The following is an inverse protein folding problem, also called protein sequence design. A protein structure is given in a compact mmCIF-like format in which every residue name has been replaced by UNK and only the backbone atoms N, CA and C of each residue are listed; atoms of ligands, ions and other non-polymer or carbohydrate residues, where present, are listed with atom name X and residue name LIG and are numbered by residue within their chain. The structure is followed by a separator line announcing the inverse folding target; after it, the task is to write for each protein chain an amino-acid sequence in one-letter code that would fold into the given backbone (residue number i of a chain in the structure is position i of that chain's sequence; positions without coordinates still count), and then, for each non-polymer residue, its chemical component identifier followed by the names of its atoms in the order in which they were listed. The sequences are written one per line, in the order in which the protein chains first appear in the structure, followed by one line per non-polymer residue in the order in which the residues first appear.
data_IF_821676281496
#
_entry.id   IF_821676281496
#
_cell.length_a   1.000
_cell.length_b   1.000
_cell.length_c   1.000
_cell.angle_alpha   90.00
_cell.angle_beta   90.00
_cell.angle_gamma   90.00
#
_symmetry.space_group_name_H-M   'P 1'
#
loop_
_entity.id
_entity.type
_entity.pdbx_description
1 polymer ?
#
# COMPACT_ATOMS: atom_id res chain seq x y z
N UNK A 1 -0.05 28.21 36.27
CA UNK A 1 1.05 27.26 36.06
C UNK A 1 1.45 27.62 34.68
N UNK A 2 2.71 27.85 34.62
CA UNK A 2 3.03 28.73 32.96
C UNK A 2 2.95 27.11 32.44
N UNK A 3 2.38 27.03 31.47
CA UNK A 3 2.51 25.64 30.14
C UNK A 3 3.55 25.75 29.79
N UNK A 4 4.23 24.06 30.09
CA UNK A 4 5.34 24.30 29.38
C UNK A 4 5.13 23.79 27.86
N UNK A 5 6.58 24.57 27.20
CA UNK A 5 5.84 24.98 25.84
C UNK A 5 6.53 23.90 24.78
N UNK A 6 5.84 22.59 25.20
CA UNK A 6 6.11 21.40 24.64
C UNK A 6 5.73 21.75 22.85
N UNK A 7 4.23 22.58 22.44
CA UNK A 7 3.94 23.05 21.29
C UNK A 7 5.20 23.42 20.44
N UNK A 8 5.84 24.61 20.85
CA UNK A 8 6.59 25.76 20.68
C UNK A 8 8.10 24.60 20.04
N UNK A 9 8.51 23.56 20.93
CA UNK A 9 9.41 22.91 20.65
C UNK A 9 9.52 22.16 19.71
N UNK A 10 7.88 20.81 19.88
CA UNK A 10 7.77 20.39 18.79
C UNK A 10 7.66 20.89 17.30
N UNK A 11 6.58 21.86 17.05
CA UNK A 11 6.78 23.31 15.95
C UNK A 11 7.62 23.32 15.31
N UNK A 12 9.02 23.91 16.13
CA UNK A 12 10.40 24.43 15.91
C UNK A 12 11.20 22.78 15.12
N UNK A 13 11.19 21.86 15.52
CA UNK A 13 11.62 20.48 15.20
C UNK A 13 10.74 20.30 13.66
N UNK A 14 9.77 20.22 14.23
CA UNK A 14 8.82 20.08 12.78
C UNK A 14 8.94 21.09 11.48
N UNK A 15 9.60 22.24 11.86
CA UNK A 15 9.56 22.99 10.76
C UNK A 15 11.08 23.02 10.34
N UNK A 16 11.94 22.67 11.40
CA UNK A 16 13.52 22.36 10.97
C UNK A 16 13.33 21.31 10.15
N UNK A 17 12.80 20.01 10.34
CA UNK A 17 12.45 18.89 9.40
C UNK A 17 11.99 19.14 7.97
N UNK A 18 10.64 19.74 8.37
CA UNK A 18 10.38 20.52 6.97
C UNK A 18 11.67 21.03 6.02
N UNK A 19 12.46 22.10 6.34
CA UNK A 19 13.05 22.80 5.43
C UNK A 19 14.27 22.28 5.24
N UNK A 20 14.82 21.27 6.23
CA UNK A 20 16.08 20.36 5.86
C UNK A 20 15.93 19.02 5.13
N UNK A 21 14.61 18.24 5.87
CA UNK A 21 14.45 17.06 5.19
C UNK A 21 12.97 17.24 3.86
N UNK A 22 12.64 18.23 3.68
CA UNK A 22 11.41 18.31 2.43
C UNK A 22 11.86 17.33 1.00
N UNK A 23 12.67 17.35 0.92
CA UNK A 23 13.42 16.92 -0.32
C UNK A 23 13.30 15.46 0.06
N UNK A 24 13.82 14.84 0.83
CA UNK A 24 13.85 13.59 0.77
C UNK A 24 12.23 12.76 1.28
N UNK A 25 11.17 13.64 2.11
CA UNK A 25 10.01 13.34 2.13
C UNK A 25 9.14 13.34 0.70
N UNK A 26 9.65 14.51 -0.04
CA UNK A 26 8.93 14.28 -1.30
C UNK A 26 9.57 13.08 -2.10
N UNK A 27 10.82 12.95 -2.22
CA UNK A 27 11.18 11.79 -2.65
C UNK A 27 10.51 10.47 -2.30
N UNK A 28 10.32 10.34 -1.15
CA UNK A 28 9.51 8.80 -0.42
C UNK A 28 8.19 9.11 -0.97
N UNK A 29 7.70 9.94 -0.57
CA UNK A 29 5.85 9.97 -1.14
C UNK A 29 5.93 10.29 -2.78
N UNK A 30 6.58 10.66 -3.82
CA UNK A 30 6.59 10.39 -5.10
C UNK A 30 7.40 8.64 -5.56
N UNK A 31 7.84 8.36 -4.92
CA UNK A 31 7.95 7.00 -4.91
C UNK A 31 6.50 6.35 -4.92
N UNK A 32 6.45 6.47 -3.39
CA UNK A 32 5.08 5.25 -3.05
C UNK A 32 4.43 5.50 -4.05
N UNK A 33 3.82 7.37 -3.97
CA UNK A 33 2.47 7.39 -5.01
C UNK A 33 2.76 6.77 -6.62
N UNK A 34 3.51 6.72 -7.37
CA UNK A 34 4.04 6.64 -7.92
C UNK A 34 3.88 4.97 -8.29
N UNK A 35 4.70 4.21 -7.46
CA UNK A 35 4.44 2.45 -7.35
C UNK A 35 2.62 2.49 -7.33
N UNK A 36 2.09 3.08 -6.16
CA UNK A 36 0.74 3.01 -6.29
C UNK A 36 0.33 2.81 -7.33
N UNK A 37 0.36 4.28 -7.60
CA UNK A 37 -0.47 4.36 -9.17
C UNK A 37 -0.15 3.54 -10.07
N UNK A 38 1.10 3.06 -10.37
CA UNK A 38 1.32 2.25 -11.11
C UNK A 38 0.45 0.76 -10.98
N UNK A 39 0.78 0.05 -10.09
CA UNK A 39 -0.46 -1.07 -9.73
C UNK A 39 -1.46 -0.69 -9.75
N UNK A 40 -1.80 0.18 -9.21
CA UNK A 40 -3.79 0.41 -9.51
C UNK A 40 -3.82 0.94 -10.58
N UNK A 41 -2.79 1.69 -11.93
CA UNK A 41 -3.21 1.13 -13.06
C UNK A 41 -3.15 0.19 -13.52
N UNK A 42 -2.15 -0.87 -13.32
CA UNK A 42 -2.43 -2.23 -13.79
C UNK A 42 -3.61 -2.89 -13.69
N UNK A 43 -3.84 -2.76 -12.40
CA UNK A 43 -5.59 -3.18 -12.28
C UNK A 43 -6.23 -3.18 -12.70
N UNK A 44 -6.44 -1.71 -13.10
CA UNK A 44 -7.69 -1.08 -13.59
C UNK A 44 -7.76 -1.04 -15.36
N UNK A 45 -6.76 -1.51 -15.80
CA UNK A 45 -5.79 -1.86 -17.44
C UNK A 45 -7.29 -2.62 -17.90
N UNK A 46 -7.65 -4.17 -17.28
CA UNK A 46 -9.01 -5.07 -18.03
C UNK A 46 -9.68 -4.13 -17.43
N UNK A 47 -10.99 -5.08 -18.45
CA UNK A 47 -12.22 -4.53 -17.94
C UNK A 47 -12.68 -5.13 -16.93
N UNK A 48 -13.41 -4.61 -15.56
CA UNK A 48 -13.64 -4.91 -14.15
C UNK A 48 -14.39 -5.99 -14.13
N UNK A 49 -15.36 -6.91 -15.10
CA UNK A 49 -15.67 -7.92 -14.99
C UNK A 49 -14.59 -8.72 -15.81
N UNK A 50 -13.65 -9.00 -16.92
CA UNK A 50 -12.40 -9.48 -17.10
C UNK A 50 -11.69 -9.78 -15.58
N UNK A 51 -11.30 -8.76 -15.17
CA UNK A 51 -10.40 -9.10 -13.92
C UNK A 51 -11.27 -9.87 -12.75
N UNK A 52 -12.58 -9.86 -12.58
CA UNK A 52 -13.49 -11.08 -11.79
C UNK A 52 -13.09 -11.99 -11.92
N UNK A 53 -13.27 -12.46 -13.41
CA UNK A 53 -13.21 -13.94 -13.48
C UNK A 53 -11.49 -14.06 -13.93
N UNK A 54 -10.90 -13.47 -14.47
CA UNK A 54 -9.29 -13.48 -14.01
C UNK A 54 -9.20 -13.95 -11.94
N UNK A 55 -9.31 -13.11 -11.80
CA UNK A 55 -9.22 -13.80 -9.87
C UNK A 55 -10.55 -14.86 -9.76
N UNK A 56 -11.63 -14.73 -10.04
CA UNK A 56 -12.21 -16.17 -9.49
C UNK A 56 -11.76 -17.56 -10.38
N UNK A 57 -10.74 -17.58 -11.47
CA UNK A 57 -10.54 -18.76 -11.64
C UNK A 57 -8.83 -18.79 -10.87
N UNK A 58 -8.18 -17.68 -11.08
CA UNK A 58 -7.20 -17.73 -9.70
C UNK A 58 -6.98 -18.36 -8.21
N UNK A 59 -8.77 -17.90 -7.58
CA UNK A 59 -8.89 -18.40 -6.28
C UNK A 59 -9.40 -19.96 -6.54
N UNK A 60 -10.27 -20.34 -7.71
CA UNK A 60 -10.67 -21.95 -7.98
C UNK A 60 -9.39 -22.47 -7.91
N UNK A 61 -8.38 -22.28 -8.73
CA UNK A 61 -6.69 -23.28 -8.47
C UNK A 61 -6.42 -23.12 -7.43
N UNK A 62 -6.35 -22.06 -6.85
CA UNK A 62 -5.57 -21.76 -5.23
C UNK A 62 -6.26 -22.57 -4.14
N UNK A 63 -7.65 -22.69 -4.37
CA UNK A 63 -8.51 -22.98 -3.21
C UNK A 63 -9.63 -23.84 -3.44
N UNK A 64 -10.74 -24.23 -2.31
CA UNK A 64 -12.07 -24.52 -2.88
C UNK A 64 -13.09 -23.83 -3.32
N UNK A 65 -13.98 -24.67 -3.73
CA UNK A 65 -15.40 -23.51 -4.61
C UNK A 65 -15.94 -22.70 -3.79
N UNK A 66 -15.81 -23.08 -2.66
CA UNK A 66 -16.50 -21.75 -1.70
C UNK A 66 -15.50 -20.27 -1.31
N UNK A 67 -14.11 -20.83 -1.70
CA UNK A 67 -13.42 -19.35 -2.20
C UNK A 67 -13.54 -19.02 -3.02
N UNK A 68 -13.78 -19.56 -4.14
CA UNK A 68 -14.02 -19.10 -5.75
C UNK A 68 -15.26 -18.09 -5.27
N UNK A 69 -16.79 -18.91 -4.96
CA UNK A 69 -17.78 -18.12 -4.94
C UNK A 69 -17.67 -16.96 -4.19
N UNK A 70 -17.29 -16.90 -3.19
CA UNK A 70 -16.59 -15.81 -1.65
C UNK A 70 -16.16 -14.59 -2.55
N UNK A 71 -15.45 -14.69 -3.13
CA UNK A 71 -14.16 -13.49 -3.58
C UNK A 71 -15.09 -13.19 -5.15
N UNK A 72 -15.56 -14.18 -6.14
CA UNK A 72 -16.30 -13.45 -7.03
C UNK A 72 -17.72 -12.77 -6.36
N UNK A 73 -18.22 -12.67 -5.94
CA UNK A 73 -19.12 -12.49 -5.27
C UNK A 73 -19.26 -10.85 -4.35
N UNK A 74 -17.69 -11.02 -3.78
CA UNK A 74 -17.13 -10.29 -2.79
C UNK A 74 -16.45 -8.87 -3.91
N UNK A 75 -16.19 -9.28 -5.22
CA UNK A 75 -15.56 -8.45 -5.93
C UNK A 75 -17.08 -7.86 -7.44
N UNK A 76 -18.09 -8.77 -7.23
CA UNK A 76 -19.16 -7.92 -8.03
C UNK A 76 -19.93 -7.25 -6.49
N UNK A 77 -19.39 -7.39 -5.76
CA UNK A 77 -20.66 -6.11 -4.67
C UNK A 77 -19.75 -5.11 -4.97
N UNK A 78 -18.19 -4.98 -4.77
CA UNK A 78 -17.76 -3.80 -5.06
C UNK A 78 -17.73 -3.57 -6.23
N UNK A 79 -17.96 -4.08 -7.56
CA UNK A 79 -18.22 -3.63 -8.52
C UNK A 79 -19.74 -2.53 -8.98
N UNK A 80 -21.05 -3.29 -8.33
CA UNK A 80 -22.09 -3.13 -8.03
C UNK A 80 -22.46 -2.06 -6.89
N UNK A 81 -21.53 -1.50 -6.20
CA UNK A 81 -21.22 0.08 -5.19
C UNK A 81 -20.85 1.05 -6.02
N UNK A 82 -20.22 0.58 -7.10
CA UNK A 82 -19.40 1.31 -7.67
C UNK A 82 -17.79 2.04 -6.97
N UNK A 83 -17.37 1.45 -5.89
CA UNK A 83 -16.15 1.73 -5.31
C UNK A 83 -15.17 1.01 -5.95
N UNK A 84 -15.10 0.55 -7.32
CA UNK A 84 -13.53 -0.26 -8.14
C UNK A 84 -12.82 0.62 -8.20
N UNK A 85 -12.90 1.52 -8.22
CA UNK A 85 -11.01 2.36 -8.27
C UNK A 85 -10.61 2.30 -6.97
N UNK A 86 -11.52 2.39 -5.98
CA UNK A 86 -10.93 2.90 -4.50
C UNK A 86 -10.46 1.35 -4.10
N UNK A 87 -11.34 -0.19 -4.62
CA UNK A 87 -10.58 -0.71 -4.41
C UNK A 87 -9.49 -1.15 -4.78
N UNK A 88 -9.21 -0.77 -6.38
CA UNK A 88 -8.06 -1.02 -7.14
C UNK A 88 -6.88 -0.52 -6.36
N UNK A 89 -7.27 0.68 -5.97
CA UNK A 89 -6.51 1.71 -4.70
C UNK A 89 -5.59 1.02 -3.87
N UNK A 90 -6.38 0.31 -3.05
CA UNK A 90 -6.24 -0.45 -1.99
C UNK A 90 -5.60 -1.73 -2.24
N UNK A 91 -5.69 -2.04 -3.11
CA UNK A 91 -4.98 -3.16 -3.29
C UNK A 91 -3.46 -2.99 -4.29
N UNK A 92 -3.07 -1.98 -4.93
CA UNK A 92 -2.43 -1.31 -5.24
C UNK A 92 -1.55 -1.00 -4.27
N UNK A 93 -1.89 -0.22 -2.74
CA UNK A 93 -1.20 -0.28 -1.70
C UNK A 93 -0.68 -1.08 -1.13
N UNK A 94 -1.69 -2.24 -0.99
CA UNK A 94 -1.27 -3.54 -0.09
C UNK A 94 -0.06 -4.19 -1.08
N UNK A 95 -0.25 -4.67 -2.31
CA UNK A 95 1.14 -4.75 -2.72
C UNK A 95 2.49 -3.90 -2.86
N UNK A 96 2.25 -2.26 -2.78
CA UNK A 96 3.12 -1.53 -2.89
C UNK A 96 4.08 -1.85 -1.62
N UNK A 97 2.76 -2.14 -0.82
CA UNK A 97 3.42 -2.13 0.78
C UNK A 97 4.59 -3.59 1.17
N UNK A 98 3.87 -4.38 0.50
CA UNK A 98 4.64 -5.79 0.92
C UNK A 98 5.61 -5.17 -0.17
N UNK A 99 5.85 -5.18 -1.20
CA UNK A 99 6.99 -5.15 -1.70
C UNK A 99 8.16 -4.17 -1.35
N UNK A 100 7.62 -2.75 -0.27
CA UNK A 100 8.83 -1.69 0.40
C UNK A 100 9.10 -2.71 1.49
N UNK A 101 7.94 -3.24 1.96
CA UNK A 101 8.48 -4.08 3.40
C UNK A 101 9.18 -5.15 3.11
N UNK A 102 9.53 -5.86 2.06
CA UNK A 102 10.27 -6.98 1.41
C UNK A 102 11.38 -6.03 1.57
N UNK A 103 11.70 -5.39 0.77
CA UNK A 103 12.42 -4.17 0.04
C UNK A 103 13.83 -4.02 1.29
N UNK A 104 13.38 -3.70 1.98
CA UNK A 104 13.81 -2.46 2.95
C UNK A 104 13.64 -3.94 4.46
N UNK A 105 12.68 -4.55 4.84
CA UNK A 105 12.90 -5.59 5.76
C UNK A 105 13.99 -6.69 5.81
N UNK A 106 14.13 -7.33 4.56
CA UNK A 106 14.82 -8.37 4.59
C UNK A 106 16.18 -8.22 4.66
N UNK A 107 17.12 -6.83 3.89
CA UNK A 107 18.40 -6.53 4.18
C UNK A 107 18.59 -6.00 5.51
N UNK A 108 17.92 -4.94 6.40
CA UNK A 108 17.72 -4.85 7.82
C UNK A 108 17.90 -6.11 8.82
N UNK A 109 17.00 -6.85 8.04
CA UNK A 109 17.05 -8.18 9.31
C UNK A 109 18.41 -8.84 8.73
N UNK A 110 18.66 -9.02 8.09
CA UNK A 110 20.25 -9.10 7.51
C UNK A 110 21.14 -8.81 8.50
N UNK A 111 21.38 -7.58 8.61
CA UNK A 111 22.23 -6.43 9.24
C UNK A 111 22.06 -6.68 10.77
N UNK A 112 20.59 -6.92 11.30
CA UNK A 112 20.59 -6.96 12.14
C UNK A 112 21.38 -8.20 13.21
N UNK A 113 21.00 -9.24 12.13
CA UNK A 113 21.71 -10.96 12.68
C UNK A 113 22.92 -10.49 12.87
N UNK A 114 23.86 -10.04 11.71
CA UNK A 114 25.21 -9.88 11.73
C UNK A 114 25.74 -9.12 12.08
N UNK A 115 25.20 -8.17 13.15
CA UNK A 115 25.82 -7.45 14.29
C UNK A 115 25.39 -7.61 15.79
N UNK A 116 24.99 -8.34 15.57
CA UNK A 116 24.36 -9.37 17.07
C UNK A 116 25.78 -10.92 17.39
N UNK A 117 26.81 -10.86 16.15
CA UNK A 117 27.95 -11.43 16.94
C UNK A 117 29.30 -10.69 16.92
#
# INVERSE_FOLDING_TARGET
MPKLPIAEWIDAIVDWLNVSIAGFFRLISTVIESVVGFFSGLFMLPHPILFIIIIGVLAYLLGKWKLTLFTVLGFLLIYNLGYWPQSMDTLGLVVTSGIISIVIGVPLGFFLHTAAL
#
